data_IF_149793297736
#
_entry.id   IF_149793297736
#
_cell.length_a   1.000
_cell.length_b   1.000
_cell.length_c   1.000
_cell.angle_alpha   90.00
_cell.angle_beta   90.00
_cell.angle_gamma   90.00
#
_symmetry.space_group_name_H-M   'P 1'
#
loop_
_entity.id
_entity.type
_entity.pdbx_description
1 polymer ?
#
# COMPACT_ATOMS: atom_id res chain seq x y z
N UNK A 1 27.24 4.74 7.06
CA UNK A 1 26.91 3.09 7.22
C UNK A 1 25.88 2.13 6.95
N UNK A 2 26.13 1.04 7.25
CA UNK A 2 25.13 0.23 6.50
C UNK A 2 23.89 0.56 7.22
N UNK A 3 22.52 0.11 6.53
CA UNK A 3 21.15 0.51 7.10
C UNK A 3 20.81 -0.63 8.49
N UNK A 4 20.52 -0.54 9.71
CA UNK A 4 20.45 -1.52 10.68
C UNK A 4 19.24 -2.92 9.89
N UNK A 5 19.84 -4.27 10.34
CA UNK A 5 18.94 -4.80 9.39
C UNK A 5 17.45 -4.98 10.23
N UNK A 6 17.15 -4.69 11.30
CA UNK A 6 15.81 -4.24 11.49
C UNK A 6 14.87 -3.10 10.62
N UNK A 7 15.36 -2.22 10.54
CA UNK A 7 14.98 -0.99 9.65
C UNK A 7 15.14 -1.56 7.86
N UNK A 8 15.98 -2.57 7.72
CA UNK A 8 16.15 -3.00 6.54
C UNK A 8 14.62 -4.20 6.05
N UNK A 9 14.66 -4.92 7.15
CA UNK A 9 13.58 -6.00 7.30
C UNK A 9 11.75 -5.06 7.26
N UNK A 10 11.88 -3.51 8.08
CA UNK A 10 10.91 -3.19 7.52
C UNK A 10 10.97 -2.48 6.19
N UNK A 11 11.50 -1.68 5.92
CA UNK A 11 11.67 -1.65 4.53
C UNK A 11 11.28 -2.70 3.15
N UNK A 12 12.10 -3.56 3.27
CA UNK A 12 11.74 -4.88 2.55
C UNK A 12 10.31 -5.52 2.57
N UNK A 13 9.21 -5.65 4.00
CA UNK A 13 7.83 -5.86 4.01
C UNK A 13 7.03 -5.18 3.33
N UNK A 14 7.49 -3.47 3.83
CA UNK A 14 6.51 -2.52 2.96
C UNK A 14 6.59 -2.53 1.75
N UNK A 15 7.79 -2.95 1.04
CA UNK A 15 8.24 -3.09 -0.54
C UNK A 15 7.15 -4.06 -1.06
N UNK A 16 6.98 -5.09 -0.04
CA UNK A 16 5.99 -7.07 -0.40
C UNK A 16 4.78 -6.15 -0.51
N UNK A 17 4.44 -5.85 0.90
CA UNK A 17 2.97 -5.59 0.69
C UNK A 17 2.01 -4.36 -0.09
N UNK A 18 2.88 -3.53 -0.35
CA UNK A 18 2.60 -2.12 -1.73
C UNK A 18 2.39 -2.88 -2.93
N UNK A 19 3.34 -3.81 -3.11
CA UNK A 19 3.29 -4.89 -4.16
C UNK A 19 1.91 -5.55 -4.61
N UNK A 20 1.49 -6.09 -3.43
CA UNK A 20 0.50 -7.00 -3.29
C UNK A 20 -0.74 -6.32 -3.34
N UNK A 21 -1.10 -5.04 -2.68
CA UNK A 21 -1.84 -3.88 -2.68
C UNK A 21 -2.27 -3.37 -4.57
N UNK A 22 -1.03 -3.16 -5.26
CA UNK A 22 -0.83 -2.94 -6.09
C UNK A 22 -1.42 -4.30 -7.64
N UNK A 23 -1.44 -5.08 -6.73
CA UNK A 23 -1.69 -6.52 -7.63
C UNK A 23 -3.44 -7.04 -7.10
N UNK A 24 -3.77 -6.41 -6.15
CA UNK A 24 -5.15 -6.98 -5.69
C UNK A 24 -5.99 -5.91 -5.83
N UNK A 25 -5.41 -4.42 -6.09
CA UNK A 25 -6.36 -3.35 -6.72
C UNK A 25 -6.45 -3.64 -8.37
N UNK A 26 -5.47 -4.08 -8.86
CA UNK A 26 -5.50 -4.13 -10.61
C UNK A 26 -6.58 -4.99 -10.96
N UNK A 27 -6.90 -6.52 -10.08
CA UNK A 27 -7.26 -7.31 -10.38
C UNK A 27 -8.97 -6.92 -10.05
N UNK A 28 -9.30 -6.54 -8.59
CA UNK A 28 -10.34 -5.53 -7.97
C UNK A 28 -10.97 -4.67 -9.18
N UNK A 29 -10.20 -4.03 -9.89
CA UNK A 29 -10.36 -3.39 -11.02
C UNK A 29 -11.19 -3.69 -12.00
N UNK A 30 -9.92 -4.67 -12.60
CA UNK A 30 -10.58 -5.34 -14.07
C UNK A 30 -12.20 -6.17 -13.57
N UNK A 31 -12.47 -7.29 -12.42
CA UNK A 31 -13.32 -7.20 -11.87
C UNK A 31 -14.33 -6.60 -11.88
N UNK A 32 -14.17 -5.64 -11.14
CA UNK A 32 -15.67 -4.14 -11.31
C UNK A 32 -15.72 -3.76 -12.53
N UNK A 33 -14.69 -3.37 -13.24
CA UNK A 33 -15.29 -3.12 -14.88
C UNK A 33 -16.13 -4.10 -15.66
N UNK A 34 -15.66 -5.44 -15.13
CA UNK A 34 -16.40 -6.20 -16.12
C UNK A 34 -17.91 -6.37 -15.55
N UNK A 35 -18.35 -5.96 -14.13
CA UNK A 35 -19.30 -5.90 -13.41
C UNK A 35 -20.25 -4.97 -13.91
N UNK A 36 -19.48 -3.89 -13.80
CA UNK A 36 -19.93 -2.12 -14.55
C UNK A 36 -20.31 -2.39 -15.78
N UNK A 37 -19.64 -2.85 -17.17
CA UNK A 37 -20.28 -3.48 -17.92
C UNK A 37 -21.99 -3.80 -18.19
N UNK A 38 -22.35 -4.49 -17.59
CA UNK A 38 -23.66 -5.28 -17.52
C UNK A 38 -24.48 -4.09 -16.41
N UNK A 39 -23.80 -3.48 -15.44
CA UNK A 39 -24.48 -3.23 -14.38
C UNK A 39 -24.21 -1.89 -13.98
N UNK A 40 -24.16 -0.55 -15.06
CA UNK A 40 -23.39 0.71 -14.88
C UNK A 40 -23.83 2.06 -13.67
N UNK A 41 -25.59 1.54 -13.45
CA UNK A 41 -25.60 2.27 -12.26
C UNK A 41 -25.76 1.78 -11.03
N UNK A 42 -24.83 0.40 -10.97
CA UNK A 42 -24.69 0.02 -9.21
C UNK A 42 -24.01 1.01 -8.56
N UNK A 43 -24.91 1.43 -7.60
CA UNK A 43 -23.67 2.29 -6.58
C UNK A 43 -23.03 1.30 -5.64
N UNK A 44 -22.65 -0.26 -5.47
CA UNK A 44 -21.75 -0.80 -4.71
C UNK A 44 -20.67 -0.81 -5.90
N UNK A 45 -20.91 -1.28 -7.19
CA UNK A 45 -19.86 -1.69 -8.08
C UNK A 45 -19.06 0.09 -8.27
N UNK A 46 -20.01 1.11 -8.52
CA UNK A 46 -19.21 2.33 -8.48
C UNK A 46 -18.16 2.71 -7.15
N UNK A 47 -18.69 2.35 -5.57
CA UNK A 47 -17.93 2.47 -4.52
C UNK A 47 -16.46 1.38 -4.50
N UNK A 48 -16.53 0.50 -5.26
CA UNK A 48 -15.89 -0.34 -5.09
C UNK A 48 -14.47 0.09 -6.24
N UNK A 49 -15.33 0.36 -7.63
CA UNK A 49 -14.01 1.15 -8.10
C UNK A 49 -13.96 2.18 -7.49
N UNK A 50 -13.54 2.83 -7.03
CA UNK A 50 -13.60 4.08 -6.34
C UNK A 50 -12.59 4.23 -5.26
N UNK A 51 -12.88 2.71 -4.75
CA UNK A 51 -12.03 2.28 -3.39
C UNK A 51 -10.61 2.11 -4.08
N UNK A 52 -10.68 1.06 -5.17
CA UNK A 52 -9.63 0.25 -5.68
C UNK A 52 -8.97 1.17 -6.55
N UNK A 53 -9.11 2.17 -7.46
CA UNK A 53 -8.54 3.23 -7.50
C UNK A 53 -7.64 4.48 -6.68
N UNK A 54 -8.68 4.76 -5.44
CA UNK A 54 -7.86 4.93 -4.20
C UNK A 54 -6.52 4.53 -3.61
N UNK A 55 -6.88 2.72 -3.71
CA UNK A 55 -5.88 1.71 -3.35
C UNK A 55 -4.46 2.41 -4.26
N UNK A 56 -4.63 1.82 -5.51
CA UNK A 56 -3.36 2.21 -6.38
C UNK A 56 -2.66 3.65 -5.77
N UNK A 57 -3.81 4.64 -5.71
CA UNK A 57 -3.24 5.93 -5.76
C UNK A 57 -2.48 6.48 -4.08
N UNK A 58 -3.13 5.83 -3.03
CA UNK A 58 -2.17 5.26 -1.78
C UNK A 58 -1.02 4.58 -2.33
N UNK A 59 -0.94 3.25 -2.92
CA UNK A 59 0.43 2.69 -2.90
C UNK A 59 1.53 3.73 -3.81
N UNK A 60 1.26 4.60 -4.93
CA UNK A 60 1.79 5.40 -5.28
C UNK A 60 2.88 6.00 -4.15
N UNK A 61 1.66 6.93 -3.60
CA UNK A 61 2.17 7.72 -2.33
C UNK A 61 3.15 7.85 -1.62
N UNK A 62 2.62 6.03 -0.91
CA UNK A 62 3.74 5.15 0.19
C UNK A 62 5.11 4.89 -0.18
N UNK A 63 4.50 4.35 -1.62
CA UNK A 63 5.73 4.46 -2.18
C UNK A 63 6.95 5.26 -2.48
N UNK A 64 6.74 6.66 -2.57
CA UNK A 64 7.01 7.75 -2.55
C UNK A 64 7.99 8.12 -1.05
N UNK A 65 6.92 8.13 -0.12
CA UNK A 65 7.16 8.02 1.16
C UNK A 65 8.09 7.40 1.52
N UNK A 66 8.28 5.58 1.71
CA UNK A 66 8.84 4.91 1.45
C UNK A 66 10.96 5.17 1.38
N UNK A 67 10.45 5.58 -0.22
CA UNK A 67 11.91 6.26 -1.03
C UNK A 67 12.46 7.71 0.12
N UNK A 68 12.02 8.32 0.57
CA UNK A 68 12.03 9.55 1.15
C UNK A 68 12.64 9.31 2.31
N UNK A 69 11.98 8.04 2.90
CA UNK A 69 12.95 7.75 4.31
C UNK A 69 14.15 6.78 4.27
N UNK A 70 13.79 6.21 3.04
CA UNK A 70 15.52 5.26 2.66
C UNK A 70 16.40 6.25 2.15
N UNK A 71 16.52 7.39 1.20
CA UNK A 71 17.22 8.64 0.88
C UNK A 71 18.15 9.08 2.09
N UNK A 72 16.99 9.24 3.17
CA UNK A 72 17.17 9.85 4.28
C UNK A 72 17.94 8.98 5.41
N UNK A 73 18.05 7.73 5.09
CA UNK A 73 18.65 6.87 5.84
C UNK A 73 19.88 6.75 5.51
N UNK A 74 20.21 7.16 3.86
CA UNK A 74 21.36 6.63 2.94
C UNK A 74 22.82 7.81 3.40
N UNK A 75 22.17 9.16 4.56
CA UNK A 75 23.05 9.97 4.72
C UNK A 75 23.83 9.40 5.83
N UNK A 76 25.46 10.33 6.13
CA UNK A 76 25.88 9.79 7.13
C UNK A 76 25.22 10.41 8.58
N UNK A 77 24.82 9.18 9.32
CA UNK A 77 23.72 9.79 10.31
C UNK A 77 24.44 8.93 11.64
N UNK A 78 23.77 9.64 12.53
CA UNK A 78 23.60 9.50 14.21
C UNK A 78 22.82 8.47 14.32
N UNK A 79 22.27 8.07 15.79
CA UNK A 79 21.33 7.72 16.31
C UNK A 79 20.08 8.24 16.52
N UNK A 80 19.81 8.95 16.21
CA UNK A 80 18.55 10.08 15.92
C UNK A 80 17.40 9.68 14.81
N UNK A 81 18.11 9.66 13.88
CA UNK A 81 17.54 9.79 12.68
C UNK A 81 17.09 8.26 12.06
N UNK A 82 18.04 6.96 12.53
CA UNK A 82 17.53 5.56 12.44
C UNK A 82 16.44 5.56 13.41
N UNK A 83 15.95 6.13 14.90
CA UNK A 83 14.92 6.15 15.67
C UNK A 83 13.86 6.83 14.82
N UNK A 84 14.23 8.02 14.32
CA UNK A 84 12.50 8.71 13.70
C UNK A 84 12.59 7.81 12.55
N UNK A 85 13.08 7.26 11.40
CA UNK A 85 12.97 6.78 10.34
C UNK A 85 12.47 5.38 10.56
N UNK A 86 12.64 4.85 12.13
CA UNK A 86 11.77 3.22 12.03
C UNK A 86 10.44 3.50 12.72
N UNK A 87 10.16 4.76 13.32
CA UNK A 87 9.13 5.11 13.66
C UNK A 87 7.60 5.65 12.71
N UNK A 88 8.42 6.37 11.78
CA UNK A 88 7.81 6.47 10.40
C UNK A 88 7.79 5.54 9.42
N UNK A 89 8.65 4.48 9.48
CA UNK A 89 8.70 3.26 9.15
C UNK A 89 7.04 2.51 9.63
N UNK A 90 7.43 2.00 11.14
CA UNK A 90 6.15 1.76 11.52
C UNK A 90 4.89 2.36 11.30
N UNK A 91 4.52 3.58 11.02
CA UNK A 91 3.63 3.97 10.75
C UNK A 91 2.58 4.09 9.84
N UNK A 92 3.81 4.08 8.58
CA UNK A 92 3.83 3.61 7.13
C UNK A 92 3.27 2.08 6.90
N UNK A 93 3.80 1.11 7.73
CA UNK A 93 3.64 -0.74 7.55
C UNK A 93 1.96 -0.21 8.50
N UNK A 94 1.61 -0.06 9.08
CA UNK A 94 0.37 0.32 9.68
C UNK A 94 -0.96 0.29 9.00
N UNK A 95 -0.72 1.99 7.82
CA UNK A 95 -1.93 2.12 7.13
C UNK A 95 -1.77 1.25 6.02
N UNK A 96 -0.47 0.81 5.46
CA UNK A 96 -0.33 -0.33 4.25
C UNK A 96 -1.28 -1.07 5.02
N UNK A 97 -0.76 -2.19 5.85
CA UNK A 97 -2.09 -3.49 6.32
C UNK A 97 -3.32 -2.88 6.23
N UNK A 98 -3.40 -2.00 6.94
CA UNK A 98 -5.31 -1.55 6.90
C UNK A 98 -5.71 -1.48 5.71
N UNK A 99 -4.94 -1.18 4.65
CA UNK A 99 -5.46 -0.77 3.37
C UNK A 99 -5.86 -1.98 2.74
N UNK A 100 -4.58 -3.14 2.63
CA UNK A 100 -4.52 -4.63 2.25
C UNK A 100 -5.62 -5.22 2.65
N UNK A 101 -5.65 -5.44 4.25
CA UNK A 101 -7.02 -6.18 4.95
C UNK A 101 -8.61 -5.45 4.29
N UNK A 102 -8.60 -4.11 4.06
CA UNK A 102 -10.06 -3.35 3.34
C UNK A 102 -9.98 -3.99 2.12
N UNK A 103 -8.90 -4.37 0.65
CA UNK A 103 -9.32 -4.48 -0.27
C UNK A 103 -9.26 -6.23 -0.64
N UNK A 104 -8.89 -7.04 0.73
CA UNK A 104 -8.93 -8.58 0.26
C UNK A 104 -10.56 -8.35 0.59
N UNK A 105 -10.92 -7.90 1.82
CA UNK A 105 -12.73 -7.47 2.21
C UNK A 105 -13.32 -7.90 1.11
N UNK A 106 -13.09 -6.56 0.12
CA UNK A 106 -14.08 -6.23 -1.13
C UNK A 106 -13.75 -7.17 -2.34
N UNK A 107 -11.86 -8.10 -2.49
CA UNK A 107 -11.94 -8.81 -3.36
C UNK A 107 -12.84 -10.30 -2.64
N UNK A 108 -12.57 -10.88 -1.61
CA UNK A 108 -13.95 -11.45 -1.23
C UNK A 108 -15.52 -11.42 -1.85
N UNK A 109 -15.72 -10.60 -1.31
CA UNK A 109 -17.23 -10.25 -2.09
C UNK A 109 -17.58 -10.16 -3.77
N UNK A 110 -16.34 -9.86 -4.34
CA UNK A 110 -16.67 -9.58 -5.65
C UNK A 110 -16.71 -11.74 -6.33
N UNK A 111 -15.92 -12.81 -5.61
CA UNK A 111 -16.01 -13.75 -5.67
C UNK A 111 -16.94 -14.86 -5.27
N UNK A 112 -17.52 -13.88 -4.03
CA UNK A 112 -19.29 -14.36 -4.16
C UNK A 112 -20.41 -14.20 -4.88
#
# INVERSE_FOLDING_TARGET
MPIPPLIQNLIDRLNFELIEIDNKATEGLNRVNALLSRFPDNAILIQYLAFFNTAQFFRATSLQQLQAITETLSLPDNTEIIVAAGEDLGTLLGKVLEVKLKLERLMTRLEE
#
